data_IF_227690520640
#
_entry.id   IF_227690520640
#
_cell.length_a   1.000
_cell.length_b   1.000
_cell.length_c   1.000
_cell.angle_alpha   90.00
_cell.angle_beta   90.00
_cell.angle_gamma   90.00
#
_symmetry.space_group_name_H-M   'P 1'
#
loop_
_entity.id
_entity.type
_entity.pdbx_description
1 polymer ?
#
# COMPACT_ATOMS: atom_id res chain seq x y z
N UNK A 1 -20.93 -6.09 -26.99
CA UNK A 1 -19.40 -5.47 -25.78
C UNK A 1 -19.70 -4.23 -24.85
N UNK A 2 -21.15 -3.60 -25.20
CA UNK A 2 -21.41 -2.08 -24.59
C UNK A 2 -22.16 -2.68 -23.33
N UNK A 3 -23.07 -3.53 -22.45
CA UNK A 3 -23.65 -3.97 -21.41
C UNK A 3 -22.96 -4.03 -20.12
N UNK A 4 -21.13 -4.14 -20.31
CA UNK A 4 -21.00 -4.53 -19.01
C UNK A 4 -20.15 -3.28 -18.05
N UNK A 5 -20.18 -2.02 -19.28
CA UNK A 5 -19.40 -0.94 -18.34
C UNK A 5 -20.27 -0.01 -17.92
N UNK A 6 -21.43 0.31 -17.68
CA UNK A 6 -22.67 0.58 -16.27
C UNK A 6 -22.46 0.01 -15.44
N UNK A 7 -22.04 -1.03 -14.48
CA UNK A 7 -22.15 -1.53 -13.35
C UNK A 7 -20.83 -1.44 -12.46
N UNK A 8 -19.62 -1.32 -13.70
CA UNK A 8 -18.48 -1.17 -13.04
C UNK A 8 -18.28 0.25 -13.12
N UNK A 9 -18.55 1.15 -13.84
CA UNK A 9 -18.35 2.66 -13.84
C UNK A 9 -19.37 3.26 -12.38
N UNK A 10 -20.43 2.35 -12.02
CA UNK A 10 -21.15 2.43 -10.69
C UNK A 10 -20.30 2.00 -9.75
N UNK A 11 -19.78 0.79 -9.82
CA UNK A 11 -19.11 0.11 -8.31
C UNK A 11 -17.56 1.40 -7.85
N UNK A 12 -17.38 1.59 -9.07
CA UNK A 12 -16.17 2.79 -9.41
C UNK A 12 -16.37 4.07 -8.43
N UNK A 13 -17.71 4.97 -9.33
CA UNK A 13 -17.86 6.06 -8.36
C UNK A 13 -18.19 6.07 -7.05
N UNK A 14 -19.22 5.11 -6.57
CA UNK A 14 -19.63 4.42 -5.33
C UNK A 14 -18.07 4.40 -4.43
N UNK A 15 -17.19 3.75 -5.09
CA UNK A 15 -16.02 3.11 -4.43
C UNK A 15 -15.16 4.58 -3.94
N UNK A 16 -15.11 5.71 -5.37
CA UNK A 16 -14.77 6.90 -5.00
C UNK A 16 -15.25 7.75 -3.89
N UNK A 17 -16.66 7.68 -3.96
CA UNK A 17 -17.66 8.27 -2.82
C UNK A 17 -17.39 7.88 -1.31
N UNK A 18 -17.05 6.36 -1.05
CA UNK A 18 -16.91 5.61 -0.10
C UNK A 18 -15.42 6.28 0.48
N UNK A 19 -14.19 6.67 -0.70
CA UNK A 19 -13.32 6.99 -0.42
C UNK A 19 -13.15 8.40 0.66
N UNK A 20 -14.16 9.07 -0.28
CA UNK A 20 -14.11 10.87 0.06
C UNK A 20 -14.54 10.89 1.71
N UNK A 21 -15.93 10.12 1.77
CA UNK A 21 -16.46 9.79 2.88
C UNK A 21 -15.29 9.67 4.27
N UNK A 22 -14.99 8.40 4.17
CA UNK A 22 -14.21 7.91 5.18
C UNK A 22 -12.72 9.25 4.79
N UNK A 23 -12.18 9.80 4.24
CA UNK A 23 -11.38 10.81 3.85
C UNK A 23 -11.77 12.32 4.71
N UNK A 24 -12.56 12.27 5.18
CA UNK A 24 -13.51 13.53 6.18
C UNK A 24 -13.98 12.71 7.31
N UNK A 25 -13.96 11.55 7.60
CA UNK A 25 -13.95 11.29 9.04
C UNK A 25 -12.85 11.09 9.57
N UNK A 26 -11.91 10.21 9.01
CA UNK A 26 -10.09 10.50 9.03
C UNK A 26 -9.81 12.09 9.35
N UNK A 27 -10.37 13.06 8.54
CA UNK A 27 -9.80 14.75 9.02
C UNK A 27 -9.99 15.16 10.25
N UNK A 28 -11.50 14.47 10.57
CA UNK A 28 -11.48 14.87 12.08
C UNK A 28 -11.02 14.02 12.80
N UNK A 29 -10.63 12.86 12.81
CA UNK A 29 -9.94 12.60 13.86
C UNK A 29 -8.55 13.26 13.93
N UNK A 30 -7.63 13.55 12.89
CA UNK A 30 -6.56 14.19 12.85
C UNK A 30 -6.51 15.74 13.52
N UNK A 31 -7.43 16.05 12.53
CA UNK A 31 -7.40 17.81 13.31
C UNK A 31 -8.22 17.66 14.91
N UNK A 32 -8.20 16.45 15.86
CA UNK A 32 -8.65 16.79 17.25
C UNK A 32 -7.55 15.67 18.21
N UNK A 33 -6.35 15.08 17.87
CA UNK A 33 -5.20 14.31 17.66
C UNK A 33 -4.20 14.72 17.73
N UNK A 34 -3.29 14.05 18.37
CA UNK A 34 -1.96 14.24 17.92
C UNK A 34 -1.42 13.64 17.39
N UNK A 35 -0.40 13.74 16.37
CA UNK A 35 -0.01 13.41 15.11
C UNK A 35 1.26 12.59 15.65
N UNK A 36 1.05 10.85 14.54
CA UNK A 36 1.89 10.31 14.25
C UNK A 36 2.90 10.77 13.22
N UNK A 37 3.97 10.77 13.86
CA UNK A 37 5.14 10.82 12.73
C UNK A 37 6.47 10.02 12.35
N UNK A 38 6.39 9.55 11.18
CA UNK A 38 7.39 8.48 11.12
C UNK A 38 8.24 8.61 10.21
N UNK A 39 9.22 8.46 11.26
CA UNK A 39 10.85 9.19 10.57
C UNK A 39 11.05 8.44 9.50
N UNK A 40 12.19 9.11 8.35
CA UNK A 40 12.87 8.35 7.19
C UNK A 40 14.30 8.90 7.47
N UNK A 41 15.32 8.19 8.03
CA UNK A 41 16.44 8.18 8.25
C UNK A 41 17.70 7.52 7.10
N UNK A 42 18.59 8.16 6.98
CA UNK A 42 19.55 7.80 6.12
C UNK A 42 20.64 7.63 6.64
N UNK A 43 21.41 6.70 6.68
CA UNK A 43 22.59 5.64 7.89
C UNK A 43 23.55 6.33 6.39
N UNK A 44 24.51 7.22 6.81
CA UNK A 44 25.76 7.99 6.21
C UNK A 44 26.71 6.80 6.53
N UNK A 45 27.52 6.19 5.10
CA UNK A 45 28.98 6.08 5.20
C UNK A 45 29.35 6.67 6.11
N UNK A 46 29.87 6.40 7.04
CA UNK A 46 30.97 6.93 7.72
C UNK A 46 31.89 6.25 8.54
N UNK A 47 31.30 4.82 8.51
CA UNK A 47 32.54 4.02 9.28
C UNK A 47 32.97 3.03 8.15
N UNK A 48 34.54 3.06 7.73
CA UNK A 48 35.49 2.05 7.59
C UNK A 48 35.28 0.71 8.09
N UNK A 49 35.20 -0.36 7.11
CA UNK A 49 34.75 -1.82 7.91
C UNK A 49 35.75 -2.08 9.25
N UNK A 50 35.38 -2.09 10.33
CA UNK A 50 35.95 -1.76 11.50
C UNK A 50 36.16 -1.07 12.59
N UNK A 51 35.72 0.35 12.16
CA UNK A 51 35.54 1.04 12.82
C UNK A 51 34.51 0.87 14.33
N UNK A 52 34.78 1.77 14.97
CA UNK A 52 33.75 1.16 16.21
C UNK A 52 32.95 2.05 16.70
N UNK A 53 32.62 3.47 16.06
CA UNK A 53 32.01 4.35 16.10
C UNK A 53 30.71 4.45 15.20
N UNK A 54 29.50 4.67 15.53
CA UNK A 54 28.21 3.97 14.94
C UNK A 54 27.92 4.76 13.94
N UNK A 55 27.77 4.63 12.58
CA UNK A 55 27.66 5.41 11.24
C UNK A 55 26.41 6.64 11.94
N UNK A 56 26.27 7.70 11.54
CA UNK A 56 25.78 9.38 11.54
C UNK A 56 24.41 8.48 11.28
N UNK A 57 23.82 8.70 12.10
CA UNK A 57 22.02 8.69 11.70
C UNK A 57 22.07 10.08 11.00
N UNK A 58 21.01 10.24 9.69
CA UNK A 58 20.35 11.80 9.55
C UNK A 58 18.62 11.48 9.50
N UNK A 59 18.43 11.73 9.90
CA UNK A 59 16.91 12.11 9.89
C UNK A 59 16.69 13.10 8.36
N UNK A 60 16.18 12.07 7.17
CA UNK A 60 15.84 13.07 6.31
C UNK A 60 14.19 13.40 5.93
N UNK A 61 13.05 12.79 6.42
CA UNK A 61 12.19 13.32 6.52
C UNK A 61 11.37 12.66 7.82
N UNK A 62 10.34 13.59 7.53
CA UNK A 62 9.05 12.72 8.87
C UNK A 62 7.32 13.25 8.09
N UNK A 63 7.18 12.27 7.88
CA UNK A 63 5.95 11.33 7.23
C UNK A 63 4.44 11.54 8.38
N UNK A 64 3.95 12.53 7.83
CA UNK A 64 2.52 12.59 8.93
C UNK A 64 1.90 11.39 8.43
N UNK A 65 1.54 10.06 9.39
CA UNK A 65 0.47 8.92 9.07
C UNK A 65 -0.83 9.77 8.79
N UNK A 66 -1.13 10.19 9.70
CA UNK A 66 -2.46 11.16 9.26
C UNK A 66 -3.29 11.52 7.85
N UNK A 67 -1.90 12.87 7.46
CA UNK A 67 -1.94 13.62 6.30
C UNK A 67 -1.50 12.49 5.08
N UNK A 68 -0.60 11.51 5.30
CA UNK A 68 -0.82 10.48 4.38
C UNK A 68 -1.87 9.88 3.78
N UNK A 69 -2.73 9.67 4.69
CA UNK A 69 -3.94 8.80 4.82
C UNK A 69 -4.92 9.72 4.00
N UNK A 70 -5.28 10.36 4.77
CA UNK A 70 -6.08 11.70 3.58
C UNK A 70 -6.09 12.02 2.48
N UNK A 71 -4.96 11.97 2.43
CA UNK A 71 -4.16 12.56 0.85
C UNK A 71 -4.55 11.20 -0.58
N UNK A 72 -3.61 10.15 0.43
CA UNK A 72 -4.38 8.62 -0.56
C UNK A 72 -5.56 8.15 -0.71
N UNK A 73 -6.41 8.83 0.57
CA UNK A 73 -7.90 8.74 0.21
C UNK A 73 -8.51 9.49 -0.62
N UNK A 74 -8.46 11.04 -0.63
CA UNK A 74 -8.45 11.87 -1.41
C UNK A 74 -7.98 11.49 -3.31
N UNK A 75 -6.67 11.17 -3.28
CA UNK A 75 -6.49 10.73 -4.50
C UNK A 75 -7.30 9.62 -5.29
N UNK A 76 -7.42 8.30 -4.30
CA UNK A 76 -7.73 7.32 -4.52
C UNK A 76 -9.77 7.68 -4.94
N UNK A 77 -10.50 8.77 -4.45
CA UNK A 77 -11.76 8.82 -4.60
C UNK A 77 -11.52 9.43 -5.61
N UNK A 78 -10.76 10.91 -6.32
CA UNK A 78 -10.41 11.37 -7.73
C UNK A 78 -10.39 10.77 -8.74
N UNK A 79 -9.36 9.47 -8.53
CA UNK A 79 -8.86 8.50 -9.31
C UNK A 79 -10.62 7.74 -9.80
N UNK A 80 -11.27 7.36 -9.18
CA UNK A 80 -12.11 6.49 -9.11
C UNK A 80 -12.97 7.36 -9.55
N UNK A 81 -13.47 8.48 -9.40
CA UNK A 81 -14.27 9.32 -10.17
C UNK A 81 -14.38 9.89 -11.44
N UNK A 82 -13.13 10.23 -11.52
CA UNK A 82 -12.55 9.99 -12.96
C UNK A 82 -12.30 9.15 -13.89
N UNK A 83 -13.21 7.98 -14.00
CA UNK A 83 -13.18 7.07 -14.67
C UNK A 83 -13.56 7.12 -16.19
N UNK A 84 -13.73 8.10 -17.09
CA UNK A 84 -13.53 8.33 -18.16
C UNK A 84 -12.39 8.76 -18.37
N UNK A 85 -10.98 9.14 -17.74
CA UNK A 85 -10.11 9.12 -17.89
C UNK A 85 -9.24 7.42 -18.16
N UNK A 86 -8.73 7.36 -19.61
CA UNK A 86 -8.48 5.67 -19.78
C UNK A 86 -7.29 5.54 -18.53
N UNK A 87 -6.91 4.95 -18.09
CA UNK A 87 -6.05 4.50 -17.15
C UNK A 87 -5.87 4.60 -15.73
N UNK A 88 -6.93 5.52 -15.75
CA UNK A 88 -7.11 6.58 -13.94
C UNK A 88 -6.85 5.45 -12.72
N UNK A 89 -7.63 4.14 -13.18
CA UNK A 89 -7.47 2.89 -12.42
C UNK A 89 -6.25 2.22 -12.07
N UNK A 90 -5.38 2.30 -13.01
CA UNK A 90 -3.76 2.02 -13.06
C UNK A 90 -2.59 2.73 -12.40
N UNK A 91 -3.14 4.74 -12.74
CA UNK A 91 -2.09 5.36 -11.91
C UNK A 91 -2.85 5.21 -10.60
N UNK A 92 -3.96 5.10 -10.08
CA UNK A 92 -4.39 5.19 -8.84
C UNK A 92 -4.13 3.93 -8.38
N UNK A 93 -4.06 2.78 -8.56
CA UNK A 93 -3.57 1.61 -7.87
C UNK A 93 -1.80 1.58 -7.66
N UNK A 94 -0.91 2.25 -9.25
CA UNK A 94 0.27 2.52 -8.90
C UNK A 94 0.56 3.89 -8.01
N UNK A 95 0.18 4.11 -7.58
CA UNK A 95 0.38 5.03 -6.66
C UNK A 95 -0.07 4.82 -4.82
N UNK A 96 -1.39 4.57 -4.73
CA UNK A 96 -1.67 4.32 -3.55
C UNK A 96 -1.32 2.92 -2.89
N UNK A 97 -1.31 1.93 -3.75
CA UNK A 97 -0.62 0.48 -3.12
C UNK A 97 1.09 0.56 -2.80
N UNK A 98 1.65 1.45 -3.65
CA UNK A 98 3.50 1.39 -3.46
C UNK A 98 2.90 2.28 -1.95
N UNK A 99 2.40 4.04 -2.17
CA UNK A 99 2.42 4.40 -0.81
C UNK A 99 2.01 3.67 0.46
N UNK A 100 0.84 2.75 0.30
CA UNK A 100 0.58 2.21 2.02
C UNK A 100 1.26 1.06 2.32
N UNK A 101 2.08 0.43 1.44
CA UNK A 101 3.07 -0.04 1.79
C UNK A 101 3.92 0.14 2.36
N UNK A 102 4.66 0.96 1.81
CA UNK A 102 5.70 2.54 2.52
C UNK A 102 5.04 2.56 4.23
N UNK A 103 3.85 3.20 3.85
CA UNK A 103 3.42 3.69 5.30
C UNK A 103 3.59 2.51 6.32
N UNK A 104 2.54 1.57 6.16
CA UNK A 104 2.82 0.18 6.71
C UNK A 104 4.48 -0.42 7.17
N UNK A 105 5.69 -0.11 6.24
CA UNK A 105 6.66 -0.16 6.67
C UNK A 105 7.48 0.27 7.76
N UNK A 106 6.69 2.03 7.88
CA UNK A 106 6.77 2.88 8.51
C UNK A 106 6.89 2.56 10.01
N UNK A 107 5.11 1.75 9.75
CA UNK A 107 4.52 1.45 11.20
C UNK A 107 5.43 0.43 11.99
N UNK A 108 5.75 -0.60 10.89
CA UNK A 108 6.53 -1.37 11.31
C UNK A 108 8.17 -1.11 11.98
N UNK A 109 8.23 0.03 12.21
CA UNK A 109 9.83 0.39 12.52
C UNK A 109 11.36 0.48 11.38
N UNK A 110 10.36 0.20 10.46
CA UNK A 110 11.39 0.56 9.37
C UNK A 110 11.63 1.47 8.69
N UNK A 111 12.83 2.27 9.16
CA UNK A 111 13.16 3.64 9.43
C UNK A 111 14.37 4.46 7.81
N UNK A 112 14.89 2.81 7.72
CA UNK A 112 15.83 2.95 6.87
C UNK A 112 15.66 3.77 5.13
N UNK A 113 16.05 4.94 4.52
CA UNK A 113 15.53 5.80 3.70
C UNK A 113 15.62 4.22 2.54
N UNK A 114 16.65 3.58 2.51
CA UNK A 114 17.21 2.31 1.39
C UNK A 114 15.71 1.36 1.20
N UNK A 115 15.77 0.63 2.35
CA UNK A 115 14.77 0.02 2.87
C UNK A 115 13.31 0.37 2.38
N UNK A 116 13.08 1.45 2.35
CA UNK A 116 11.84 2.31 2.44
C UNK A 116 11.76 2.77 0.91
N UNK A 117 12.56 3.01 0.08
CA UNK A 117 12.69 2.85 -1.43
C UNK A 117 12.47 1.83 -2.10
N UNK A 118 13.61 0.47 -1.20
CA UNK A 118 12.93 -0.96 -2.27
C UNK A 118 11.57 -1.45 -1.69
N UNK A 119 11.20 -1.42 -0.98
CA UNK A 119 10.06 -1.24 -0.72
C UNK A 119 8.77 -1.02 -1.43
N UNK A 120 9.19 0.43 -1.69
CA UNK A 120 7.83 1.51 -2.97
C UNK A 120 8.45 0.91 -3.79
N UNK A 121 9.24 1.42 -4.64
CA UNK A 121 9.92 0.64 -5.90
C UNK A 121 9.50 -0.82 -6.12
N UNK A 122 9.82 -1.96 -5.37
CA UNK A 122 9.57 -3.45 -6.00
C UNK A 122 7.98 -3.40 -5.77
N UNK A 123 7.11 -2.66 -4.73
CA UNK A 123 5.45 -2.50 -5.20
C UNK A 123 4.98 -1.81 -6.17
N UNK A 124 5.57 -0.88 -6.95
CA UNK A 124 5.57 -0.18 -7.95
C UNK A 124 5.42 -1.17 -9.26
N UNK A 125 6.99 -1.90 -9.52
CA UNK A 125 7.18 -2.74 -10.48
C UNK A 125 6.06 -4.11 -10.19
N UNK A 126 5.59 -4.39 -9.06
CA UNK A 126 4.40 -4.96 -8.96
C UNK A 126 3.46 -4.77 -9.94
N UNK A 127 2.59 -3.35 -9.70
CA UNK A 127 1.68 -3.29 -10.46
C UNK A 127 2.05 -2.48 -11.95
N UNK A 128 3.13 -2.38 -11.96
CA UNK A 128 3.75 -2.32 -13.48
C UNK A 128 3.56 -3.80 -14.37
N UNK A 129 3.99 -4.69 -13.82
CA UNK A 129 3.61 -5.94 -14.31
C UNK A 129 2.50 -6.45 -14.50
N UNK A 130 1.53 -6.32 -13.40
CA UNK A 130 -0.01 -6.09 -13.92
C UNK A 130 -0.35 -5.43 -15.03
N UNK A 131 -0.04 -4.22 -15.05
CA UNK A 131 -0.26 -3.23 -16.28
C UNK A 131 0.15 -4.06 -17.43
N UNK A 132 1.51 -4.55 -17.71
CA UNK A 132 1.98 -5.46 -18.93
C UNK A 132 1.39 -6.87 -19.27
N UNK A 133 0.46 -7.45 -17.96
CA UNK A 133 -0.21 -8.55 -18.57
C UNK A 133 -1.71 -8.12 -18.66
N UNK A 134 -2.11 -7.03 -19.07
CA UNK A 134 -3.21 -6.47 -19.70
C UNK A 134 -2.45 -7.01 -21.16
N UNK A 135 -1.44 -6.16 -21.92
CA UNK A 135 -1.52 -6.77 -23.24
C UNK A 135 -1.38 -8.14 -23.79
N UNK A 136 -0.23 -8.82 -22.47
CA UNK A 136 -0.40 -10.15 -22.67
C UNK A 136 -1.69 -11.15 -22.98
N UNK A 137 -1.51 -12.08 -24.03
CA UNK A 137 -2.56 -13.09 -24.37
C UNK A 137 -3.23 -14.13 -23.30
N UNK A 138 -1.86 -14.50 -22.77
CA UNK A 138 -1.79 -15.91 -21.59
C UNK A 138 -1.07 -15.75 -20.49
N UNK A 139 -1.85 -16.59 -20.08
CA UNK A 139 -1.90 -16.74 -18.22
C UNK A 139 -0.48 -17.69 -18.26
N UNK A 140 0.81 -17.38 -18.03
CA UNK A 140 1.65 -18.82 -17.40
C UNK A 140 2.52 -18.67 -16.40
N UNK A 141 3.38 -19.39 -16.00
CA UNK A 141 4.82 -19.57 -14.72
C UNK A 141 5.29 -18.01 -15.50
N UNK A 142 5.65 -17.87 -16.55
CA UNK A 142 6.44 -16.31 -17.06
C UNK A 142 5.84 -15.66 -17.35
N UNK A 143 4.27 -15.80 -17.35
CA UNK A 143 3.56 -14.46 -17.42
C UNK A 143 4.17 -13.39 -16.50
N UNK A 144 3.53 -11.90 -17.22
CA UNK A 144 4.28 -10.32 -16.35
C UNK A 144 3.44 -11.04 -14.84
N UNK A 145 2.24 -11.26 -14.72
CA UNK A 145 1.31 -11.10 -13.57
C UNK A 145 2.36 -12.12 -12.66
N UNK A 146 2.42 -13.42 -13.14
CA UNK A 146 3.37 -14.08 -12.18
C UNK A 146 5.19 -13.28 -11.66
N UNK A 147 5.39 -12.96 -12.87
CA UNK A 147 6.69 -12.20 -12.54
C UNK A 147 6.45 -11.18 -11.26
N UNK A 148 5.35 -10.19 -11.44
CA UNK A 148 4.63 -8.91 -10.43
C UNK A 148 4.64 -9.74 -9.32
N UNK A 149 3.76 -11.44 -9.40
CA UNK A 149 3.52 -11.11 -7.69
C UNK A 149 4.78 -11.65 -7.00
N UNK A 150 6.06 -12.25 -7.99
CA UNK A 150 7.00 -12.78 -7.14
C UNK A 150 7.95 -11.45 -6.50
N UNK A 151 7.62 -10.44 -7.01
CA UNK A 151 8.44 -9.38 -7.18
C UNK A 151 7.64 -8.67 -5.76
N UNK A 152 6.72 -8.60 -5.59
CA UNK A 152 5.58 -8.09 -5.27
C UNK A 152 5.72 -8.96 -3.42
N UNK A 153 6.23 -10.11 -3.30
CA UNK A 153 6.42 -10.43 -2.52
C UNK A 153 7.69 -10.45 -1.38
N UNK A 154 8.34 -9.60 -2.05
CA UNK A 154 9.72 -9.15 -1.25
C UNK A 154 9.43 -7.88 -0.39
N UNK A 155 8.60 -7.18 -0.71
CA UNK A 155 8.09 -5.92 0.10
C UNK A 155 7.73 -6.71 1.53
N UNK A 156 7.00 -7.56 1.51
CA UNK A 156 6.23 -8.34 2.89
C UNK A 156 7.12 -9.07 3.72
N UNK A 157 8.45 -9.50 2.77
CA UNK A 157 9.29 -10.68 3.09
C UNK A 157 10.19 -9.44 4.21
N UNK A 158 10.38 -8.25 3.96
CA UNK A 158 11.40 -7.39 4.46
C UNK A 158 10.53 -6.61 5.79
N UNK A 159 9.01 -6.26 6.00
CA UNK A 159 8.61 -6.07 6.69
C UNK A 159 8.75 -7.56 7.89
N UNK A 160 8.19 -8.87 7.10
CA UNK A 160 8.06 -9.69 8.21
C UNK A 160 9.24 -10.02 8.85
N UNK A 161 10.30 -10.12 8.41
CA UNK A 161 11.69 -10.04 8.85
C UNK A 161 11.69 -9.03 9.81
N UNK A 162 11.36 -7.78 9.73
CA UNK A 162 11.49 -6.64 10.58
C UNK A 162 10.64 -6.64 11.81
N UNK A 163 9.22 -7.28 11.85
CA UNK A 163 8.86 -7.79 12.56
C UNK A 163 9.12 -8.58 14.14
N UNK A 164 9.57 -9.99 13.26
CA UNK A 164 10.39 -10.88 13.37
C UNK A 164 11.82 -11.11 14.39
N UNK A 165 12.78 -9.70 13.97
CA UNK A 165 13.98 -9.47 14.27
C UNK A 165 13.40 -8.61 15.74
N UNK A 166 12.56 -7.67 15.45
CA UNK A 166 11.84 -6.74 16.26
C UNK A 166 11.38 -7.80 17.29
N UNK A 167 11.01 -8.99 17.74
CA UNK A 167 10.19 -9.92 18.06
C UNK A 167 11.40 -10.92 19.62
N UNK A 168 12.83 -11.03 18.75
CA UNK A 168 14.15 -11.59 19.22
C UNK A 168 14.69 -10.64 19.80
N UNK A 169 14.47 -8.97 19.29
CA UNK A 169 15.51 -8.20 19.59
C UNK A 169 14.77 -7.89 21.29
N UNK A 170 13.69 -7.87 21.80
CA UNK A 170 12.61 -8.14 22.57
C UNK A 170 12.04 -6.61 22.55
N UNK A 171 12.00 -6.07 21.04
CA UNK A 171 11.01 -5.02 20.58
C UNK A 171 10.24 -5.34 19.83
N UNK A 172 8.87 -6.59 19.91
CA UNK A 172 8.11 -6.51 19.14
C UNK A 172 6.96 -5.14 18.93
N UNK A 173 6.87 -5.20 17.52
CA UNK A 173 5.97 -3.97 17.52
C UNK A 173 4.40 -4.35 17.94
N UNK A 174 3.68 -3.70 18.56
CA UNK A 174 2.05 -3.82 19.14
C UNK A 174 1.27 -3.78 17.98
N UNK A 175 0.79 -4.65 18.69
CA UNK A 175 -0.04 -6.13 18.55
C UNK A 175 -0.84 -5.66 17.54
N UNK A 176 -1.69 -4.07 17.57
CA UNK A 176 -2.26 -3.33 16.76
C UNK A 176 -1.69 -3.15 14.93
N UNK A 177 -0.75 -2.60 15.03
CA UNK A 177 0.36 -3.16 13.86
C UNK A 177 0.47 -3.90 13.22
N UNK A 178 0.57 -4.72 14.10
CA UNK A 178 0.74 -6.28 13.54
C UNK A 178 -0.38 -6.80 12.57
N UNK A 179 -1.61 -6.41 13.29
CA UNK A 179 -2.88 -6.64 12.92
C UNK A 179 -3.54 -5.53 11.39
N UNK A 180 -3.04 -4.59 11.23
CA UNK A 180 -3.08 -3.63 10.25
C UNK A 180 -1.86 -4.38 9.57
N UNK A 181 -0.84 -4.80 9.85
CA UNK A 181 -0.08 -5.35 8.41
C UNK A 181 -0.63 -6.88 8.24
N UNK A 182 -1.26 -7.51 8.88
CA UNK A 182 -1.97 -9.02 8.12
C UNK A 182 -3.17 -8.56 7.55
N UNK A 183 -3.70 -7.69 7.48
CA UNK A 183 -5.25 -7.16 7.26
C UNK A 183 -4.77 -6.81 5.57
N UNK A 184 -3.47 -5.96 5.89
CA UNK A 184 -3.87 -5.21 4.27
C UNK A 184 -2.66 -6.63 3.36
N UNK A 185 -1.96 -7.10 4.09
CA UNK A 185 -1.29 -8.54 3.66
C UNK A 185 -2.22 -9.53 2.81
N UNK A 186 -3.20 -9.70 3.62
CA UNK A 186 -4.18 -10.90 2.72
C UNK A 186 -5.08 -9.94 1.94
N UNK A 187 -5.66 -8.63 2.15
CA UNK A 187 -6.25 -7.87 1.24
C UNK A 187 -5.69 -7.95 0.14
N UNK A 188 -4.59 -7.55 0.21
CA UNK A 188 -3.40 -7.02 -1.31
C UNK A 188 -3.42 -7.77 -2.08
N UNK A 189 -2.98 -9.28 -1.40
CA UNK A 189 -3.14 -10.83 -1.88
C UNK A 189 -4.51 -11.15 -2.67
N UNK A 190 -5.55 -11.10 -1.56
CA UNK A 190 -7.11 -10.92 -2.55
C UNK A 190 -7.18 -10.26 -3.97
N UNK A 191 -6.92 -8.90 -3.43
CA UNK A 191 -6.82 -8.17 -4.90
C UNK A 191 -6.10 -8.65 -6.26
N UNK A 192 -4.96 -9.22 -6.13
CA UNK A 192 -3.97 -9.23 -6.91
C UNK A 192 -4.57 -11.14 -7.72
N UNK A 193 -5.12 -12.40 -6.39
CA UNK A 193 -5.94 -13.23 -7.18
C UNK A 193 -6.86 -12.67 -7.68
N UNK A 194 -7.51 -11.66 -7.59
CA UNK A 194 -8.97 -11.50 -7.78
C UNK A 194 -8.74 -10.78 -9.13
N UNK A 195 -7.51 -10.40 -9.71
CA UNK A 195 -7.24 -9.70 -10.91
C UNK A 195 -6.84 -10.87 -11.90
N UNK A 196 -5.95 -12.20 -11.42
CA UNK A 196 -5.59 -13.25 -11.97
C UNK A 196 -6.67 -13.80 -12.29
N UNK A 197 -8.30 -14.27 -11.94
CA UNK A 197 -9.14 -14.62 -12.11
C UNK A 197 -10.21 -13.50 -13.06
N UNK A 198 -9.95 -12.78 -12.70
CA UNK A 198 -10.48 -11.77 -13.58
C UNK A 198 -9.69 -11.99 -15.42
N UNK A 199 -8.35 -11.94 -15.17
CA UNK A 199 -8.00 -11.73 -16.55
C UNK A 199 -8.02 -14.18 -16.72
N UNK A 200 -8.12 -14.92 -16.14
CA UNK A 200 -9.10 -16.32 -16.62
C UNK A 200 -10.17 -16.22 -16.66
N UNK A 201 -11.15 -14.71 -17.27
CA UNK A 201 -12.22 -15.05 -17.37
C UNK A 201 -13.32 -16.08 -16.58
N UNK A 202 -12.63 -16.00 -15.48
CA UNK A 202 -13.59 -16.53 -14.08
C UNK A 202 -14.07 -15.60 -13.53
N UNK A 203 -14.55 -14.53 -13.43
CA UNK A 203 -14.69 -13.20 -12.46
C UNK A 203 -15.07 -12.00 -13.05
N UNK A 204 -15.72 -10.86 -13.04
CA UNK A 204 -15.69 -9.78 -13.29
C UNK A 204 -14.49 -8.97 -12.68
N UNK A 205 -14.34 -7.42 -13.11
CA UNK A 205 -13.60 -6.26 -12.85
C UNK A 205 -14.45 -5.60 -11.11
N UNK A 206 -15.48 -5.98 -11.20
CA UNK A 206 -16.29 -5.43 -9.76
C UNK A 206 -15.62 -6.52 -8.76
N UNK A 207 -15.18 -7.45 -8.66
CA UNK A 207 -14.18 -8.31 -7.40
C UNK A 207 -13.27 -7.18 -7.04
N UNK A 208 -12.32 -7.08 -8.36
CA UNK A 208 -10.68 -6.51 -7.87
C UNK A 208 -10.85 -5.66 -7.68
N UNK A 209 -12.11 -4.23 -8.26
CA UNK A 209 -12.26 -2.93 -7.46
C UNK A 209 -12.54 -3.03 -5.95
N UNK A 210 -13.39 -3.84 -5.31
CA UNK A 210 -14.20 -3.94 -4.21
C UNK A 210 -12.84 -4.41 -3.21
N UNK A 211 -12.17 -5.04 -3.98
CA UNK A 211 -11.34 -5.83 -2.31
C UNK A 211 -10.09 -4.50 -3.10
N UNK A 212 -9.64 -4.03 -3.31
CA UNK A 212 -8.78 -2.70 -3.73
C UNK A 212 -9.14 -1.52 -2.79
N UNK A 213 -10.62 -1.47 -3.09
CA UNK A 213 -11.28 -0.05 -2.29
C UNK A 213 -11.12 -0.67 -0.85
N UNK A 214 -11.29 -1.80 -0.72
CA UNK A 214 -11.46 -2.15 0.58
C UNK A 214 -10.03 -2.26 1.70
N UNK A 215 -9.25 -2.91 1.06
CA UNK A 215 -7.77 -2.91 1.35
C UNK A 215 -7.64 -1.11 1.86
N UNK A 216 -8.01 -0.08 0.77
CA UNK A 216 -7.29 1.23 1.35
C UNK A 216 -8.14 1.73 2.21
N UNK A 217 -9.39 1.70 1.92
CA UNK A 217 -10.60 1.91 2.88
C UNK A 217 -10.35 1.71 5.12
N UNK A 218 -9.81 0.54 4.51
CA UNK A 218 -9.55 -0.41 5.92
C UNK A 218 -8.32 0.15 6.37
N UNK A 219 -7.06 -0.26 5.11
CA UNK A 219 -5.87 1.02 5.95
C UNK A 219 -6.13 2.21 6.70
N UNK A 220 -7.34 2.93 5.80
CA UNK A 220 -7.10 4.55 6.13
C UNK A 220 -8.13 4.20 7.67
N UNK A 221 -9.13 3.12 8.01
CA UNK A 221 -9.92 3.37 9.28
C UNK A 221 -9.22 2.43 10.24
N UNK A 222 -8.19 1.61 9.90
CA UNK A 222 -7.01 1.34 11.04
C UNK A 222 -6.08 2.46 11.93
N UNK A 223 -5.27 2.95 10.66
CA UNK A 223 -4.11 3.92 10.66
C UNK A 223 -4.93 5.18 11.88
N UNK A 224 -6.41 5.25 11.57
CA UNK A 224 -7.33 6.43 12.36
C UNK A 224 -7.24 5.76 13.43
N UNK A 225 -8.05 4.36 13.83
CA UNK A 225 -8.00 4.55 15.26
C UNK A 225 -6.51 4.15 16.08
N UNK A 226 -5.27 4.15 15.22
CA UNK A 226 -4.52 3.67 15.92
C UNK A 226 -3.89 5.51 15.79
N UNK A 227 -4.19 6.29 15.45
CA UNK A 227 -4.31 7.70 15.64
C UNK A 227 -4.78 8.17 17.25
N UNK A 228 -6.31 8.05 17.13
CA UNK A 228 -7.25 7.17 18.74
C UNK A 228 -6.55 7.01 19.49
N UNK A 229 -5.85 5.98 19.64
CA UNK A 229 -5.71 4.87 20.59
C UNK A 229 -3.68 5.22 21.41
N UNK A 230 -2.97 5.94 20.10
CA UNK A 230 -2.07 6.59 20.66
C UNK A 230 -1.59 7.80 21.55
#
# INVERSE_FOLDING_TARGET
>A
MRHSIAPERRASIAAGILCLLIACAVALVVLTRERILLSVTLDLPGAVPGASDPSPRFEFARVDLGMAVILLLVFSAIMRTAYRIPGSRWIERGLVTPITIFLIAGLNGITDAGSLIAIYSLTSAMVLFDMAQLRASRLSATSPWALGTMVGIVPWGIIALHQVGGGLAGHPAPIFVQVITMTVLVLTAGASFAFWRERAGRTTAQWHIALSTTTTCLFAVEAAALIVTA
#
